data_IF_488556399801
#
_entry.id   IF_488556399801
#
_cell.length_a   1.000
_cell.length_b   1.000
_cell.length_c   1.000
_cell.angle_alpha   90.00
_cell.angle_beta   90.00
_cell.angle_gamma   90.00
#
_symmetry.space_group_name_H-M   'P 1'
#
loop_
_entity.id
_entity.type
_entity.pdbx_description
1 polymer ?
#
# COMPACT_ATOMS: atom_id res chain seq x y z
N UNK A 1 -2.18 -31.91 -14.45
CA UNK A 1 -2.42 -32.58 -13.12
C UNK A 1 -3.08 -31.79 -12.38
N UNK A 2 -2.80 -30.98 -11.94
CA UNK A 2 -3.77 -29.73 -10.67
C UNK A 2 -5.31 -30.01 -10.82
N UNK A 3 -5.60 -29.56 -12.22
CA UNK A 3 -7.40 -29.84 -13.12
C UNK A 3 -7.37 -31.24 -12.82
N UNK A 4 -7.10 -32.53 -13.13
CA UNK A 4 -7.27 -33.53 -12.88
C UNK A 4 -7.92 -33.89 -11.63
N UNK A 5 -7.19 -33.38 -10.21
CA UNK A 5 -7.65 -34.06 -9.51
C UNK A 5 -8.63 -33.24 -8.69
N UNK A 6 -9.19 -31.67 -9.11
CA UNK A 6 -10.03 -30.76 -8.31
C UNK A 6 -11.25 -31.72 -9.34
N UNK A 7 -10.96 -32.88 -10.34
CA UNK A 7 -12.39 -32.99 -10.56
C UNK A 7 -12.69 -34.58 -9.77
N UNK A 8 -11.85 -35.03 -9.47
CA UNK A 8 -12.68 -36.06 -8.72
C UNK A 8 -12.72 -35.86 -7.12
N UNK A 9 -12.92 -34.76 -6.65
CA UNK A 9 -13.15 -34.34 -5.04
C UNK A 9 -14.53 -33.96 -4.92
N UNK A 10 -14.73 -34.00 -3.53
CA UNK A 10 -16.25 -34.08 -3.14
C UNK A 10 -16.47 -32.42 -3.19
N UNK A 11 -17.67 -32.58 -3.52
CA UNK A 11 -18.06 -30.77 -3.72
C UNK A 11 -17.63 -29.66 -2.45
N UNK A 12 -17.94 -30.28 -1.13
CA UNK A 12 -17.32 -29.70 -0.14
C UNK A 12 -15.87 -29.53 -0.03
N UNK A 13 -15.14 -29.82 -0.78
CA UNK A 13 -13.49 -29.94 -0.88
C UNK A 13 -13.57 -28.92 -1.66
N UNK A 14 -14.07 -29.03 -2.82
CA UNK A 14 -14.07 -27.95 -3.98
C UNK A 14 -14.22 -26.57 -3.80
N UNK A 15 -15.45 -26.65 -2.77
CA UNK A 15 -15.58 -25.28 -1.80
C UNK A 15 -14.85 -24.73 -0.81
N UNK A 16 -13.97 -25.82 -0.11
CA UNK A 16 -13.44 -25.72 0.91
C UNK A 16 -11.89 -25.11 0.23
N UNK A 17 -11.73 -25.49 -0.97
CA UNK A 17 -9.91 -24.93 -1.64
C UNK A 17 -10.58 -23.73 -2.45
N UNK A 18 -11.43 -23.58 -2.79
CA UNK A 18 -12.09 -22.38 -3.74
C UNK A 18 -12.02 -21.18 -2.53
N UNK A 19 -12.60 -20.95 -1.32
CA UNK A 19 -12.87 -20.36 -0.24
C UNK A 19 -11.23 -20.04 0.55
N UNK A 20 -10.41 -20.84 0.16
CA UNK A 20 -8.96 -20.18 1.31
C UNK A 20 -7.95 -19.04 0.37
N UNK A 21 -8.45 -18.86 -0.62
CA UNK A 21 -7.38 -17.92 -1.45
C UNK A 21 -8.07 -16.90 -0.91
N UNK A 22 -9.00 -16.30 -0.55
CA UNK A 22 -10.40 -15.41 -0.11
C UNK A 22 -9.84 -14.82 1.31
N UNK A 23 -9.47 -15.25 2.21
CA UNK A 23 -8.98 -14.69 3.38
C UNK A 23 -7.41 -14.47 3.53
N UNK A 24 -6.58 -15.15 2.97
CA UNK A 24 -5.22 -14.94 2.12
C UNK A 24 -4.99 -13.35 1.31
N UNK A 25 -5.58 -13.34 0.89
CA UNK A 25 -6.07 -11.90 0.12
C UNK A 25 -6.76 -10.97 0.18
N UNK A 26 -7.95 -11.18 1.05
CA UNK A 26 -8.07 -10.02 2.54
C UNK A 26 -7.37 -9.34 3.42
N UNK A 27 -6.32 -10.30 3.87
CA UNK A 27 -5.45 -10.07 5.04
C UNK A 27 -4.09 -9.35 4.03
N UNK A 28 -3.53 -10.18 2.94
CA UNK A 28 -2.65 -8.94 2.53
C UNK A 28 -2.86 -7.72 2.45
N UNK A 29 -3.93 -7.77 1.32
CA UNK A 29 -4.42 -6.35 0.90
C UNK A 29 -4.55 -5.30 2.12
N UNK A 30 -5.03 -5.50 3.67
CA UNK A 30 -5.10 -4.80 4.82
C UNK A 30 -3.33 -4.91 5.31
N UNK A 31 -2.80 -5.54 4.98
CA UNK A 31 -1.44 -5.34 5.28
C UNK A 31 -0.28 -4.28 4.46
N UNK A 32 0.45 -3.49 4.81
CA UNK A 32 1.72 -2.79 4.79
C UNK A 32 2.37 -3.50 4.04
N UNK A 33 1.80 -4.49 3.00
CA UNK A 33 2.56 -4.99 2.14
C UNK A 33 3.04 -4.27 0.53
N UNK A 34 4.09 -4.47 -0.13
CA UNK A 34 4.48 -3.56 -1.20
C UNK A 34 3.48 -3.94 -2.02
N UNK A 35 3.35 -2.76 -3.43
CA UNK A 35 1.93 -2.88 -3.88
C UNK A 35 2.25 -4.53 -5.13
N UNK A 36 3.18 -4.35 -5.45
CA UNK A 36 3.66 -5.13 -6.10
C UNK A 36 3.29 -7.13 -5.72
N UNK A 37 3.06 -7.01 -4.43
CA UNK A 37 2.39 -8.48 -3.23
C UNK A 37 1.28 -8.00 -3.54
N UNK A 38 0.47 -6.98 -3.62
CA UNK A 38 -0.94 -6.87 -3.95
C UNK A 38 -1.51 -7.51 -5.04
N UNK A 39 -0.68 -6.84 -6.26
CA UNK A 39 -0.81 -7.71 -7.30
C UNK A 39 -0.98 -9.02 -7.90
N UNK A 40 0.02 -9.81 -7.31
CA UNK A 40 0.73 -11.21 -7.45
C UNK A 40 -0.75 -11.63 -6.52
N UNK A 41 -0.80 -11.41 -5.09
CA UNK A 41 -2.34 -12.07 -4.86
C UNK A 41 -3.44 -12.07 -5.61
N UNK A 42 -3.71 -10.86 -6.05
CA UNK A 42 -4.97 -10.26 -6.43
C UNK A 42 -4.85 -11.24 -7.78
N UNK A 43 -3.77 -11.69 -8.58
CA UNK A 43 -3.98 -12.14 -9.78
C UNK A 43 -4.01 -13.71 -9.63
N UNK A 44 -3.84 -14.01 -8.29
CA UNK A 44 -3.40 -15.35 -7.79
C UNK A 44 -4.79 -15.97 -7.37
N UNK A 45 -5.96 -15.22 -6.51
CA UNK A 45 -7.22 -15.55 -6.39
C UNK A 45 -8.03 -15.54 -7.49
N UNK A 46 -7.65 -14.51 -9.00
CA UNK A 46 -8.44 -14.56 -9.92
C UNK A 46 -7.99 -15.71 -10.80
N UNK A 47 -7.10 -16.64 -10.59
CA UNK A 47 -6.86 -17.70 -10.85
C UNK A 47 -7.13 -18.61 -10.63
N UNK A 48 -7.40 -18.59 -9.44
CA UNK A 48 -8.38 -19.84 -8.32
C UNK A 48 -9.88 -19.82 -8.81
N UNK A 49 -10.68 -18.06 -9.12
CA UNK A 49 -12.12 -18.10 -9.45
C UNK A 49 -11.97 -18.77 -11.17
N UNK A 50 -11.19 -18.50 -11.77
CA UNK A 50 -11.36 -19.30 -13.19
C UNK A 50 -10.94 -20.63 -13.31
N UNK A 51 -10.22 -21.68 -12.19
CA UNK A 51 -9.65 -22.80 -11.97
C UNK A 51 -11.57 -22.87 -11.61
N UNK A 52 -11.93 -22.85 -11.22
CA UNK A 52 -12.76 -23.36 -10.32
C UNK A 52 -14.60 -23.31 -11.22
N UNK A 53 -14.34 -21.91 -12.03
CA UNK A 53 -15.44 -22.33 -12.90
C UNK A 53 -15.50 -23.18 -13.93
N UNK A 54 -14.21 -23.50 -14.30
CA UNK A 54 -13.95 -24.67 -15.02
C UNK A 54 -14.23 -25.87 -14.80
N UNK A 55 -14.09 -26.17 -13.47
CA UNK A 55 -14.21 -27.60 -12.79
C UNK A 55 -15.76 -27.63 -13.10
N UNK A 56 -16.62 -26.87 -12.62
CA UNK A 56 -18.15 -26.93 -12.51
C UNK A 56 -18.73 -27.30 -14.20
N UNK A 57 -17.92 -26.43 -14.89
CA UNK A 57 -18.23 -26.82 -16.40
C UNK A 57 -18.09 -27.94 -16.57
N UNK A 58 -17.00 -28.81 -16.19
CA UNK A 58 -16.33 -30.37 -16.93
C UNK A 58 -17.44 -31.40 -16.53
N UNK A 59 -18.38 -31.67 -15.10
CA UNK A 59 -18.65 -32.22 -14.40
C UNK A 59 -20.35 -32.80 -14.73
N UNK A 60 -20.86 -32.28 -15.62
CA UNK A 60 -22.40 -32.24 -15.33
C UNK A 60 -23.34 -32.49 -16.70
N UNK A 61 -24.24 -33.43 -17.08
CA UNK A 61 -24.87 -33.37 -18.29
C UNK A 61 -26.60 -32.44 -18.43
N UNK A 62 -26.11 -31.69 -19.65
CA UNK A 62 -27.69 -30.92 -20.15
C UNK A 62 -29.14 -30.96 -19.66
N UNK A 63 -28.70 -29.95 -19.03
CA UNK A 63 -30.07 -29.31 -18.15
C UNK A 63 -30.24 -27.94 -17.96
N UNK A 64 -31.04 -27.47 -17.94
CA UNK A 64 -31.64 -25.63 -17.71
C UNK A 64 -30.88 -25.36 -16.47
N UNK A 65 -30.72 -25.96 -15.64
CA UNK A 65 -29.68 -25.76 -14.52
C UNK A 65 -28.06 -25.45 -14.98
N UNK A 66 -27.68 -25.40 -15.56
CA UNK A 66 -26.48 -25.26 -16.31
C UNK A 66 -26.53 -23.74 -16.29
N UNK A 67 -26.93 -23.30 -17.06
CA UNK A 67 -27.29 -22.06 -17.12
C UNK A 67 -27.15 -21.32 -15.76
N UNK A 68 -28.38 -21.40 -14.88
CA UNK A 68 -28.07 -21.03 -13.66
C UNK A 68 -27.05 -20.65 -12.83
N UNK A 69 -26.50 -21.78 -12.67
CA UNK A 69 -25.22 -22.26 -11.68
C UNK A 69 -24.21 -21.52 -12.51
N UNK A 70 -23.66 -21.73 -13.86
CA UNK A 70 -22.60 -20.75 -14.84
C UNK A 70 -22.92 -19.47 -14.52
N UNK A 71 -24.14 -18.42 -14.26
CA UNK A 71 -24.45 -17.16 -14.78
C UNK A 71 -24.09 -16.86 -13.08
N UNK A 72 -24.94 -18.01 -12.09
CA UNK A 72 -24.42 -17.65 -10.64
C UNK A 72 -23.03 -17.33 -10.20
N UNK A 73 -22.01 -18.02 -10.87
CA UNK A 73 -20.74 -18.20 -10.83
C UNK A 73 -20.08 -16.97 -10.96
N UNK A 74 -20.35 -16.40 -12.76
CA UNK A 74 -20.04 -15.32 -13.30
C UNK A 74 -20.64 -14.55 -12.89
N UNK A 75 -21.62 -14.05 -12.08
CA UNK A 75 -21.68 -13.09 -11.17
C UNK A 75 -21.16 -12.68 -9.88
N UNK A 76 -20.96 -13.56 -9.30
CA UNK A 76 -20.20 -14.05 -7.99
C UNK A 76 -18.54 -13.50 -8.27
N UNK A 77 -18.04 -14.16 -9.22
CA UNK A 77 -16.71 -13.17 -10.22
C UNK A 77 -16.77 -11.89 -9.95
N UNK A 78 -17.97 -11.61 -10.96
CA UNK A 78 -17.75 -9.79 -11.16
C UNK A 78 -18.02 -9.20 -10.06
N UNK A 79 -18.98 -9.77 -9.12
CA UNK A 79 -18.78 -9.01 -7.63
C UNK A 79 -17.49 -8.99 -6.59
N UNK A 80 -17.21 -10.19 -7.03
CA UNK A 80 -15.57 -10.20 -6.42
C UNK A 80 -14.38 -9.63 -7.15
N UNK A 81 -14.58 -9.33 -8.22
CA UNK A 81 -13.57 -8.40 -9.50
C UNK A 81 -14.20 -6.42 -8.70
N UNK A 82 -15.38 -6.42 -8.72
CA UNK A 82 -15.96 -4.99 -8.24
C UNK A 82 -15.06 -5.21 -7.04
N UNK A 83 -15.45 -5.86 -5.92
CA UNK A 83 -15.20 -5.58 -4.44
C UNK A 83 -13.61 -5.10 -4.65
N UNK A 84 -12.42 -6.30 -5.34
CA UNK A 84 -11.12 -5.83 -5.38
C UNK A 84 -10.91 -4.51 -5.61
N UNK A 85 -11.73 -4.29 -6.81
CA UNK A 85 -11.67 -2.88 -7.63
C UNK A 85 -11.71 -1.92 -6.82
N UNK A 86 -12.96 -1.49 -5.87
CA UNK A 86 -13.39 -0.56 -5.30
C UNK A 86 -12.10 -0.82 -3.96
N UNK A 87 -11.67 -1.63 -3.50
CA UNK A 87 -10.53 -1.98 -2.77
C UNK A 87 -9.61 -1.05 -2.87
N UNK A 88 -8.70 -1.58 -4.30
CA UNK A 88 -7.74 -0.88 -5.11
C UNK A 88 -7.57 0.79 -5.05
N UNK A 89 -9.54 1.07 -5.33
CA UNK A 89 -9.04 2.43 -5.46
C UNK A 89 -9.59 2.95 -4.08
N UNK A 90 -10.53 2.47 -3.43
CA UNK A 90 -10.18 2.65 -1.89
C UNK A 90 -8.77 2.95 -1.39
N UNK A 91 -7.71 2.20 -1.77
CA UNK A 91 -6.23 2.11 -0.98
C UNK A 91 -5.80 3.15 -2.02
N UNK A 92 -5.76 3.26 -3.31
CA UNK A 92 -5.34 4.82 -3.89
C UNK A 92 -5.58 5.60 -3.46
N UNK A 93 -6.88 5.93 -2.86
CA UNK A 93 -7.48 7.54 -2.93
C UNK A 93 -7.38 7.72 -0.91
N UNK A 94 -6.75 6.38 -0.36
CA UNK A 94 -6.05 6.38 1.23
C UNK A 94 -4.91 6.41 0.69
N UNK A 95 -3.85 5.71 -0.13
CA UNK A 95 -2.73 5.44 -0.37
C UNK A 95 -1.98 7.04 -1.00
N UNK A 96 -2.80 8.25 -1.92
CA UNK A 96 -2.51 9.25 -1.92
C UNK A 96 -2.04 10.16 -0.95
N UNK A 97 -2.57 9.39 0.45
CA UNK A 97 -2.26 10.27 2.08
C UNK A 97 -1.09 9.43 2.27
N UNK A 98 -0.13 8.41 1.38
CA UNK A 98 1.02 7.36 2.03
C UNK A 98 2.12 7.67 1.64
N UNK A 99 2.16 8.60 1.09
CA UNK A 99 3.97 9.79 1.07
C UNK A 99 3.70 11.33 1.36
N UNK A 100 4.53 10.69 2.61
CA UNK A 100 4.94 12.17 3.62
C UNK A 100 3.60 12.84 4.06
N UNK A 101 2.56 12.65 5.05
CA UNK A 101 1.84 13.86 6.02
C UNK A 101 2.22 13.38 7.03
N UNK A 102 3.60 14.07 7.49
CA UNK A 102 3.71 14.73 8.42
C UNK A 102 4.06 15.53 8.55
N UNK A 103 3.38 16.22 9.25
CA UNK A 103 2.53 17.71 9.29
C UNK A 103 3.32 18.47 8.38
N UNK A 104 2.53 19.42 7.38
CA UNK A 104 2.77 20.69 6.74
C UNK A 104 4.09 21.77 7.64
N UNK A 105 4.96 21.35 6.92
CA UNK A 105 6.22 21.84 7.25
C UNK A 105 5.93 23.57 6.96
N UNK A 106 5.76 24.16 7.73
CA UNK A 106 5.29 25.46 7.76
C UNK A 106 6.68 26.48 7.67
N UNK A 107 6.62 27.19 6.65
CA UNK A 107 7.67 28.13 6.25
C UNK A 107 7.29 29.07 7.70
N UNK A 108 8.78 30.15 7.77
CA UNK A 108 8.73 30.52 9.16
C UNK A 108 8.58 30.45 10.59
N UNK A 109 7.89 29.18 10.68
CA UNK A 109 7.89 28.42 11.78
C UNK A 109 9.62 28.02 12.25
N UNK A 110 9.93 28.01 13.20
CA UNK A 110 10.68 27.32 14.23
C UNK A 110 10.62 25.91 14.80
N UNK A 111 11.53 25.25 14.23
CA UNK A 111 11.94 24.10 14.19
C UNK A 111 13.16 23.49 15.65
N UNK A 112 12.89 22.15 16.20
CA UNK A 112 14.55 21.60 17.05
C UNK A 112 14.60 20.46 16.06
N UNK A 113 15.88 20.20 15.44
CA UNK A 113 16.21 19.21 14.23
C UNK A 113 17.47 18.49 15.19
N UNK A 114 17.17 17.29 14.73
CA UNK A 114 18.37 16.34 15.16
C UNK A 114 19.49 16.33 13.45
N UNK A 115 20.60 16.66 13.03
CA UNK A 115 21.23 16.60 12.04
C UNK A 115 22.12 15.59 11.67
N UNK A 116 22.79 15.05 11.21
CA UNK A 116 24.07 14.53 10.85
C UNK A 116 24.48 15.03 9.75
N UNK A 117 25.97 15.31 9.98
CA UNK A 117 26.56 15.55 8.66
C UNK A 117 27.72 14.97 7.84
N UNK A 118 28.08 15.36 7.11
CA UNK A 118 28.62 14.46 5.47
C UNK A 118 29.94 13.68 6.50
N UNK A 119 30.61 13.89 7.82
CA UNK A 119 31.72 13.14 8.62
C UNK A 119 30.78 12.41 9.53
N UNK A 120 29.37 12.37 9.53
CA UNK A 120 28.36 11.29 10.37
C UNK A 120 28.29 12.20 11.67
N UNK A 121 28.96 13.25 11.77
CA UNK A 121 28.92 14.07 13.63
C UNK A 121 27.16 13.84 13.34
N UNK A 122 26.47 13.75 14.13
CA UNK A 122 25.64 13.97 15.17
C UNK A 122 25.30 15.55 15.80
N UNK A 123 24.43 16.54 15.49
CA UNK A 123 24.49 18.28 16.44
C UNK A 123 22.59 18.16 16.75
N UNK A 124 22.30 18.52 17.54
CA UNK A 124 21.12 19.51 17.96
C UNK A 124 21.15 20.97 17.76
N UNK A 125 20.04 21.29 16.89
CA UNK A 125 20.09 22.59 16.44
C UNK A 125 18.41 22.99 16.21
N UNK A 126 18.75 24.25 16.72
CA UNK A 126 17.30 25.29 16.68
C UNK A 126 17.10 25.82 15.31
N UNK A 127 16.24 25.84 14.27
CA UNK A 127 16.14 26.38 13.31
C UNK A 127 14.90 27.32 12.71
N UNK A 128 14.91 28.39 11.86
CA UNK A 128 13.86 28.88 11.35
C UNK A 128 13.76 28.71 10.06
N UNK A 129 12.53 27.75 9.42
CA UNK A 129 12.79 27.61 8.22
C UNK A 129 12.17 28.52 7.33
N UNK A 130 12.79 28.56 5.93
CA UNK A 130 12.22 29.62 5.12
C UNK A 130 12.08 29.30 3.91
N UNK A 131 12.28 28.72 3.19
CA UNK A 131 11.77 27.49 2.12
C UNK A 131 12.66 25.89 2.25
N UNK A 132 11.88 25.26 1.13
CA UNK A 132 12.17 23.81 0.36
C UNK A 132 12.87 23.81 -0.47
N UNK A 133 14.08 23.60 -1.29
CA UNK A 133 14.53 23.74 -2.65
C UNK A 133 14.89 22.31 -2.83
N UNK A 134 14.37 21.81 -4.14
CA UNK A 134 14.63 20.50 -4.80
C UNK A 134 15.51 20.69 -6.05
N UNK A 135 16.71 20.11 -6.24
CA UNK A 135 17.65 19.96 -6.86
C UNK A 135 18.71 18.53 -6.98
N UNK A 136 18.49 18.27 -8.18
CA UNK A 136 18.78 16.73 -8.47
C UNK A 136 18.38 15.41 -8.31
N UNK A 137 17.13 15.67 -7.71
CA UNK A 137 16.51 15.02 -6.78
C UNK A 137 16.34 14.85 -5.57
N UNK A 138 17.02 15.50 -5.21
CA UNK A 138 17.11 15.98 -3.61
C UNK A 138 16.51 16.93 -3.10
N UNK A 139 15.77 16.66 -1.95
CA UNK A 139 15.13 17.58 -1.22
C UNK A 139 15.85 18.48 0.03
N UNK A 140 16.22 20.00 -0.39
CA UNK A 140 17.09 20.73 0.86
C UNK A 140 16.32 21.65 1.70
N UNK A 141 16.32 21.89 3.08
CA UNK A 141 15.57 22.95 3.63
C UNK A 141 16.61 23.96 3.51
N UNK A 142 15.87 25.45 3.30
CA UNK A 142 16.46 26.36 3.47
C UNK A 142 16.65 26.82 4.89
N UNK A 143 17.44 27.26 5.86
CA UNK A 143 16.84 27.65 7.48
C UNK A 143 17.78 28.79 7.75
N UNK A 144 17.24 29.24 8.59
CA UNK A 144 18.07 30.66 9.49
C UNK A 144 18.65 29.19 10.64
N UNK A 145 20.28 29.15 10.98
CA UNK A 145 20.14 28.51 11.72
C UNK A 145 20.59 29.11 13.32
N UNK A 146 19.80 29.08 14.62
CA UNK A 146 19.30 30.11 15.28
C UNK A 146 21.10 30.11 16.08
N UNK A 147 22.04 28.91 16.25
CA UNK A 147 23.01 28.31 16.98
C UNK A 147 24.05 29.26 16.32
N UNK A 148 23.77 29.98 14.91
CA UNK A 148 25.37 30.23 14.19
C UNK A 148 24.49 31.83 13.85
N UNK A 149 23.06 32.03 13.61
CA UNK A 149 22.88 33.69 13.44
C UNK A 149 22.74 33.65 11.86
N UNK A 150 22.93 32.48 11.35
CA UNK A 150 22.80 32.75 9.76
C UNK A 150 22.07 31.71 8.77
N UNK A 151 21.85 32.31 8.11
CA UNK A 151 21.15 30.95 6.78
C UNK A 151 21.77 30.31 6.28
N UNK A 152 21.60 28.65 6.21
CA UNK A 152 21.98 27.74 6.11
C UNK A 152 21.19 26.46 5.30
N UNK A 153 21.78 25.74 4.37
CA UNK A 153 21.14 24.78 3.83
C UNK A 153 21.18 23.30 4.09
N UNK A 154 19.99 22.53 4.48
CA UNK A 154 20.06 21.06 5.47
C UNK A 154 19.82 19.99 4.17
N UNK A 155 20.35 19.03 3.93
CA UNK A 155 19.83 17.85 2.93
C UNK A 155 19.10 17.14 3.85
N UNK A 156 17.77 16.93 3.59
CA UNK A 156 16.98 16.49 4.08
C UNK A 156 16.70 14.74 4.34
N UNK A 157 17.79 14.12 3.64
CA UNK A 157 18.20 12.79 3.96
C UNK A 157 19.35 12.76 5.15
N UNK A 158 19.82 13.65 5.42
CA UNK A 158 20.59 13.99 6.57
C UNK A 158 19.74 14.55 7.86
N UNK A 159 18.63 14.68 7.75
CA UNK A 159 17.86 15.42 9.29
C UNK A 159 17.48 13.52 9.16
N UNK A 160 18.19 13.58 10.65
CA UNK A 160 17.49 12.44 11.96
C UNK A 160 16.01 12.45 12.19
N UNK A 161 16.06 13.64 13.07
CA UNK A 161 14.28 14.11 13.53
C UNK A 161 14.42 15.67 12.92
N UNK A 162 12.82 15.99 12.73
CA UNK A 162 12.79 17.55 13.00
C UNK A 162 11.45 17.59 13.62
N UNK A 163 11.33 18.80 15.01
CA UNK A 163 10.18 18.83 16.09
C UNK A 163 9.69 20.19 16.01
N UNK A 164 8.96 20.38 15.41
CA UNK A 164 7.71 21.52 15.82
C UNK A 164 7.89 21.56 17.28
N UNK A 165 8.60 22.98 17.50
CA UNK A 165 8.59 24.13 19.04
C UNK A 165 7.62 24.26 19.51
N UNK A 166 6.21 24.48 19.18
CA UNK A 166 5.41 24.82 19.61
C UNK A 166 4.48 23.66 19.72
N UNK A 167 4.46 22.76 19.30
CA UNK A 167 3.50 21.20 19.36
C UNK A 167 4.09 20.19 20.02
N UNK A 168 5.45 20.00 19.78
CA UNK A 168 6.37 18.85 20.15
C UNK A 168 6.26 18.12 19.45
N UNK A 169 5.38 17.98 17.98
CA UNK A 169 5.12 17.11 17.12
C UNK A 169 6.60 16.85 16.36
N UNK A 170 6.94 15.33 16.09
CA UNK A 170 7.62 15.30 14.92
C UNK A 170 7.13 15.33 13.67
N UNK A 171 7.91 16.15 12.57
CA UNK A 171 7.54 16.30 11.83
C UNK A 171 8.45 15.14 10.43
N UNK A 172 9.43 15.35 10.83
CA UNK A 172 10.70 14.13 10.01
C UNK A 172 11.46 13.10 11.26
#
# INVERSE_FOLDING_TARGET
>A
MLVGVLIEMKLGLKLAVAAFPVPTAFWVLKSKASWWVKVIVTLWALFWGIMLIGSFSSEMPTNEAYGVLSVLSLLALIVALLHQCAVIVYQQALGNEGESSLGEIEIHKEYDMTYRDSKGKISERSIILRGIEHKNGEEYLQATCLLRRRSRTFKKSNIITLTDTDTGEVVI
#
